data_IF_420376322536
#
_entry.id   IF_420376322536
#
_cell.length_a   1.000
_cell.length_b   1.000
_cell.length_c   1.000
_cell.angle_alpha   90.00
_cell.angle_beta   90.00
_cell.angle_gamma   90.00
#
_symmetry.space_group_name_H-M   'P 1'
#
loop_
_entity.id
_entity.type
_entity.pdbx_description
1 polymer ?
#
# COMPACT_ATOMS: atom_id res chain seq x y z
N UNK A 1 9.79 -5.68 25.05
CA UNK A 1 9.02 -5.23 23.28
C UNK A 1 9.86 -4.18 23.03
N UNK A 2 10.06 -2.62 23.11
CA UNK A 2 10.93 -2.01 22.88
C UNK A 2 11.89 -1.84 21.96
N UNK A 3 12.89 -2.72 22.71
CA UNK A 3 14.13 -3.19 21.91
C UNK A 3 14.03 -3.64 20.51
N UNK A 4 13.76 -4.62 20.87
CA UNK A 4 13.32 -5.97 19.86
C UNK A 4 12.42 -5.31 18.69
N UNK A 5 11.42 -4.52 18.67
CA UNK A 5 10.60 -3.48 17.60
C UNK A 5 11.78 -2.17 17.30
N UNK A 6 12.58 -1.70 17.72
CA UNK A 6 13.46 -1.10 16.98
C UNK A 6 14.49 -1.75 16.80
N UNK A 7 14.82 -2.58 16.86
CA UNK A 7 16.02 -3.93 15.77
C UNK A 7 15.22 -4.27 14.93
N UNK A 8 13.96 -4.69 14.52
CA UNK A 8 13.16 -5.31 13.37
C UNK A 8 13.18 -3.98 12.33
N UNK A 9 12.59 -2.84 13.45
CA UNK A 9 12.49 -1.15 12.31
C UNK A 9 14.29 -1.08 11.75
N UNK A 10 14.59 -1.42 12.77
CA UNK A 10 16.47 -1.18 11.96
C UNK A 10 16.40 -1.76 10.69
N UNK A 11 16.19 -3.18 11.39
CA UNK A 11 16.33 -3.85 9.55
C UNK A 11 15.20 -3.74 8.66
N UNK A 12 14.28 -3.16 8.34
CA UNK A 12 13.35 -3.06 7.63
C UNK A 12 14.06 -1.39 6.91
N UNK A 13 14.10 -0.76 7.84
CA UNK A 13 15.00 1.04 7.08
C UNK A 13 16.17 0.67 6.26
N UNK A 14 17.25 -0.62 6.70
CA UNK A 14 18.58 -1.13 5.92
C UNK A 14 18.00 -2.13 4.89
N UNK A 15 17.40 -2.69 4.89
CA UNK A 15 16.66 -3.59 3.70
C UNK A 15 16.18 -2.69 2.89
N UNK A 16 15.15 -1.43 2.91
CA UNK A 16 14.81 -0.49 2.36
C UNK A 16 15.98 0.36 1.31
N UNK A 17 16.74 0.84 2.70
CA UNK A 17 17.75 1.56 2.07
C UNK A 17 19.34 1.01 0.89
N UNK A 18 19.25 -0.49 0.99
CA UNK A 18 19.52 -1.33 0.30
C UNK A 18 19.19 -1.59 -1.06
N UNK A 19 17.70 -1.68 -0.60
CA UNK A 19 17.09 -1.99 -2.48
C UNK A 19 16.73 -0.45 -3.41
N UNK A 20 16.50 0.36 -2.50
CA UNK A 20 15.38 2.08 -3.26
C UNK A 20 16.23 2.88 -2.42
N UNK A 21 17.84 2.74 -2.83
CA UNK A 21 18.73 3.87 -2.22
C UNK A 21 18.27 5.48 -2.99
N UNK A 22 17.71 5.66 -4.36
CA UNK A 22 16.85 6.35 -4.66
C UNK A 22 15.61 7.43 -3.95
N UNK A 23 14.94 6.47 -3.48
CA UNK A 23 13.58 6.64 -2.47
C UNK A 23 14.33 6.46 -1.12
N UNK A 24 14.15 7.89 -0.52
CA UNK A 24 14.98 8.51 0.97
C UNK A 24 13.21 7.89 1.68
N UNK A 25 13.13 7.22 2.86
CA UNK A 25 12.08 7.39 4.05
C UNK A 25 12.26 7.88 5.32
N UNK A 26 11.54 8.60 5.88
CA UNK A 26 12.08 9.30 7.13
C UNK A 26 11.80 9.14 8.10
N UNK A 27 13.03 8.62 8.08
CA UNK A 27 13.36 6.92 9.44
C UNK A 27 12.80 7.61 10.92
N UNK A 28 13.21 8.92 11.06
CA UNK A 28 12.47 9.39 12.39
C UNK A 28 11.03 9.07 12.04
N UNK A 29 10.22 8.77 11.08
CA UNK A 29 8.68 9.11 11.36
C UNK A 29 8.66 7.42 11.68
N UNK A 30 9.31 6.16 11.54
CA UNK A 30 9.30 4.81 11.68
C UNK A 30 9.69 4.69 13.07
N UNK A 31 10.51 5.43 13.39
CA UNK A 31 10.81 5.30 14.95
C UNK A 31 9.90 5.63 16.03
N UNK A 32 8.93 6.90 16.11
CA UNK A 32 8.60 7.08 16.36
C UNK A 32 7.26 6.67 16.77
N UNK A 33 6.81 6.06 15.54
CA UNK A 33 5.85 4.97 15.55
C UNK A 33 6.11 3.87 16.09
N UNK A 34 7.12 3.39 16.49
CA UNK A 34 7.15 2.51 16.97
C UNK A 34 7.55 2.68 18.12
N UNK A 35 8.01 3.86 18.76
CA UNK A 35 7.80 4.38 20.43
C UNK A 35 6.74 5.04 21.13
N UNK A 36 5.75 5.09 20.38
CA UNK A 36 4.05 5.46 20.83
C UNK A 36 3.58 4.01 20.49
N UNK A 37 4.16 2.54 19.82
CA UNK A 37 3.41 2.00 19.06
C UNK A 37 2.41 1.09 20.22
N UNK A 38 2.97 1.32 21.73
CA UNK A 38 2.15 0.39 23.12
C UNK A 38 1.33 1.26 23.70
N UNK A 39 1.14 2.43 23.37
CA UNK A 39 0.70 3.72 23.99
C UNK A 39 -0.68 3.68 23.10
N UNK A 40 -1.85 4.58 24.06
CA UNK A 40 -3.02 4.74 23.79
C UNK A 40 -3.30 5.90 23.10
N UNK A 41 -4.35 6.17 22.05
CA UNK A 41 -4.02 7.22 21.69
C UNK A 41 -3.98 8.93 22.01
N UNK A 42 -4.50 8.82 23.44
CA UNK A 42 -4.54 9.90 24.07
C UNK A 42 -2.92 10.16 24.95
N UNK A 43 -2.44 8.94 25.23
CA UNK A 43 -0.75 8.77 25.61
C UNK A 43 -0.15 9.29 24.47
N UNK A 44 -0.24 8.88 23.62
CA UNK A 44 0.78 8.97 22.41
C UNK A 44 0.34 10.59 21.46
N UNK A 45 -0.73 11.30 21.46
CA UNK A 45 -1.37 12.63 21.69
C UNK A 45 -0.17 13.52 22.77
N UNK A 46 -0.25 13.00 24.04
CA UNK A 46 0.35 13.82 24.92
C UNK A 46 1.97 13.60 24.98
N UNK A 47 2.15 12.42 24.77
CA UNK A 47 3.75 12.28 23.96
C UNK A 47 4.50 13.26 23.12
N UNK A 48 3.95 13.35 22.45
CA UNK A 48 3.98 14.18 21.00
C UNK A 48 3.84 15.72 21.66
N UNK A 49 2.90 15.80 21.98
CA UNK A 49 3.14 17.26 22.90
C UNK A 49 4.06 17.65 23.79
N UNK A 50 4.93 16.93 24.45
CA UNK A 50 5.71 16.92 25.69
C UNK A 50 6.95 16.59 24.55
N UNK A 51 7.00 16.34 23.30
CA UNK A 51 7.76 16.41 22.56
C UNK A 51 8.05 17.57 21.81
N UNK A 52 7.50 18.30 22.05
CA UNK A 52 6.80 19.90 21.08
C UNK A 52 7.02 19.67 19.71
N UNK A 53 6.57 18.12 19.02
CA UNK A 53 6.24 18.22 17.78
C UNK A 53 5.48 18.75 17.16
N UNK A 54 5.36 19.87 16.26
CA UNK A 54 4.55 20.32 15.01
C UNK A 54 3.18 19.15 14.55
N UNK A 55 1.73 19.52 14.87
CA UNK A 55 0.81 18.83 14.51
C UNK A 55 0.88 18.27 12.71
N UNK A 56 1.80 19.06 11.93
CA UNK A 56 1.80 18.59 10.58
C UNK A 56 3.15 17.24 10.34
N UNK A 57 3.59 17.57 11.63
CA UNK A 57 4.17 16.21 11.88
C UNK A 57 4.03 15.08 12.89
N UNK A 58 3.36 15.34 14.10
CA UNK A 58 2.78 14.39 14.64
C UNK A 58 1.23 13.54 14.14
N UNK A 59 0.72 14.66 13.47
CA UNK A 59 -0.65 13.91 13.13
C UNK A 59 -0.68 12.84 12.15
N UNK A 60 0.18 12.80 11.14
CA UNK A 60 0.58 11.89 10.41
C UNK A 60 1.41 10.65 10.83
N UNK A 61 1.61 10.56 11.75
CA UNK A 61 2.61 9.56 12.24
C UNK A 61 1.44 8.82 13.32
N UNK A 62 0.60 9.61 14.05
CA UNK A 62 -0.68 9.07 14.63
C UNK A 62 -1.33 8.31 13.79
N UNK A 63 -1.78 8.67 13.21
CA UNK A 63 -2.56 8.16 12.05
C UNK A 63 -2.12 7.02 11.65
N UNK A 64 -0.80 7.10 11.08
CA UNK A 64 -0.23 5.89 10.42
C UNK A 64 -0.04 5.23 11.44
N UNK A 65 0.01 5.16 12.47
CA UNK A 65 0.82 4.46 13.92
C UNK A 65 -1.17 3.61 13.92
N UNK A 66 -2.10 3.95 13.70
CA UNK A 66 -3.62 3.39 13.79
C UNK A 66 -4.22 2.50 13.03
N UNK A 67 -3.66 2.92 11.55
CA UNK A 67 -3.87 2.21 10.35
C UNK A 67 -3.19 1.02 10.17
N UNK A 68 -2.19 0.91 10.75
CA UNK A 68 -1.23 -0.79 10.85
C UNK A 68 -1.85 -1.75 11.04
N UNK A 69 -2.40 -1.55 12.67
CA UNK A 69 -3.78 -2.47 13.07
C UNK A 69 -4.56 -3.18 12.15
N UNK A 70 -5.29 -2.30 11.53
CA UNK A 70 -5.95 -2.67 10.56
C UNK A 70 -5.51 -3.08 9.51
N UNK A 71 -4.20 -2.71 8.80
CA UNK A 71 -3.67 -2.84 7.67
C UNK A 71 -3.20 -4.41 7.97
N UNK A 72 -2.49 -4.74 9.48
CA UNK A 72 -2.02 -5.95 9.36
C UNK A 72 -2.95 -6.89 9.93
N UNK A 73 -4.25 -6.64 10.46
CA UNK A 73 -5.54 -7.82 10.55
C UNK A 73 -5.81 -7.96 8.98
N UNK A 74 -5.95 -6.78 8.03
CA UNK A 74 -6.63 -7.50 6.59
C UNK A 74 -5.16 -8.42 6.06
N UNK A 75 -4.43 -8.30 6.06
CA UNK A 75 -2.91 -8.86 5.72
C UNK A 75 -2.73 -10.12 6.32
N UNK A 76 -3.63 -10.58 7.33
CA UNK A 76 -3.42 -12.05 8.17
C UNK A 76 -3.84 -12.94 7.89
N UNK A 77 -5.00 -12.88 7.37
CA UNK A 77 -5.87 -13.75 6.42
C UNK A 77 -5.04 -14.68 5.39
N UNK A 78 -5.95 -16.32 5.18
CA UNK A 78 -4.99 -16.75 4.35
C UNK A 78 -5.27 -16.97 2.82
N UNK A 79 -6.14 -16.09 2.28
CA UNK A 79 -7.05 -16.00 1.04
C UNK A 79 -7.01 -14.20 0.99
N UNK A 80 -5.46 -14.03 0.83
CA UNK A 80 -5.47 -12.45 -0.10
C UNK A 80 -5.06 -12.28 -0.96
N UNK A 81 -5.95 -11.90 -2.28
CA UNK A 81 -5.12 -11.65 -3.52
C UNK A 81 -4.16 -10.80 -3.70
N UNK A 82 -3.32 -10.68 -4.44
CA UNK A 82 -2.59 -9.39 -4.96
C UNK A 82 -2.98 -8.22 -5.11
N UNK A 83 -4.04 -8.23 -5.77
CA UNK A 83 -4.70 -6.81 -5.77
C UNK A 83 -5.28 -6.44 -4.91
N UNK A 84 -6.14 -7.57 -3.56
CA UNK A 84 -6.33 -7.16 -2.60
C UNK A 84 -5.39 -6.80 -1.75
N UNK A 85 -4.52 -6.65 -1.64
CA UNK A 85 -2.92 -6.36 -0.78
C UNK A 85 -2.38 -5.06 -1.37
N UNK A 86 -2.28 -4.80 -3.18
CA UNK A 86 -2.52 -3.30 -3.39
C UNK A 86 -3.43 -2.43 -3.14
N UNK A 87 -4.52 -2.65 -3.16
CA UNK A 87 -5.83 -1.85 -2.70
C UNK A 87 -5.65 -1.48 -1.53
N UNK A 88 -5.19 -2.43 -0.01
CA UNK A 88 -4.75 -1.70 1.10
C UNK A 88 -3.75 -1.17 1.87
N UNK A 89 -1.98 -1.53 0.59
CA UNK A 89 -0.96 -0.75 1.03
C UNK A 89 -0.98 0.32 -0.16
N UNK A 90 -1.23 0.57 -1.26
CA UNK A 90 -0.66 1.31 -2.51
C UNK A 90 -1.27 3.19 -2.00
N UNK A 91 -2.17 3.33 -1.28
CA UNK A 91 -2.38 4.53 -0.97
C UNK A 91 -1.69 4.97 0.51
N UNK A 92 -0.61 3.99 0.79
CA UNK A 92 -0.07 4.62 2.19
C UNK A 92 1.34 4.68 1.71
N UNK A 93 1.83 5.59 3.09
CA UNK A 93 3.43 6.38 2.56
C UNK A 93 4.19 5.67 3.13
N UNK A 94 5.61 5.06 2.34
CA UNK A 94 6.55 4.14 2.50
C UNK A 94 7.12 4.09 4.30
N UNK A 95 7.04 5.27 5.03
CA UNK A 95 7.33 5.29 6.49
C UNK A 95 5.90 4.28 7.19
N UNK A 96 4.88 4.03 6.55
CA UNK A 96 3.48 3.40 7.56
C UNK A 96 4.13 1.84 6.92
N UNK A 97 4.60 1.52 5.66
CA UNK A 97 4.78 0.05 4.43
C UNK A 97 5.96 -0.26 6.00
N UNK A 98 7.18 0.80 5.82
CA UNK A 98 7.85 0.25 6.39
C UNK A 98 8.01 -0.14 8.37
N UNK A 99 7.45 0.64 8.93
CA UNK A 99 6.48 0.62 10.38
C UNK A 99 6.09 -1.36 9.85
N UNK A 100 4.77 -0.95 9.06
CA UNK A 100 4.08 -2.44 9.23
C UNK A 100 5.00 -3.42 8.75
N UNK A 101 6.33 -3.58 7.85
CA UNK A 101 7.07 -4.67 7.77
C UNK A 101 7.47 -5.20 8.97
N UNK A 102 8.09 -3.94 9.70
CA UNK A 102 8.88 -4.53 11.05
C UNK A 102 7.94 -4.76 12.19
N UNK A 103 6.70 -4.64 12.47
CA UNK A 103 5.64 -4.71 13.49
C UNK A 103 4.86 -6.14 12.94
N UNK A 104 4.92 -6.42 11.78
CA UNK A 104 3.98 -7.66 11.05
C UNK A 104 4.23 -8.89 12.38
N UNK A 105 2.64 -9.39 12.54
CA UNK A 105 2.37 -10.27 13.39
C UNK A 105 3.40 -11.73 13.30
N UNK A 106 3.05 -12.07 11.60
CA UNK A 106 3.39 -13.43 11.03
C UNK A 106 4.28 -13.26 9.34
N UNK A 107 5.15 -14.32 9.19
CA UNK A 107 5.93 -13.96 8.28
C UNK A 107 5.12 -13.64 6.76
N UNK A 108 3.33 -14.55 6.90
CA UNK A 108 2.94 -14.09 6.04
C UNK A 108 2.53 -12.47 5.48
N UNK A 109 2.23 -12.01 6.72
CA UNK A 109 2.13 -10.31 6.47
C UNK A 109 3.52 -9.68 5.93
N UNK A 110 4.25 -10.30 6.49
CA UNK A 110 5.48 -10.03 6.17
C UNK A 110 5.75 -9.63 4.49
N UNK A 111 5.92 -11.02 4.28
CA UNK A 111 5.63 -11.17 2.77
C UNK A 111 5.05 -10.11 2.32
N UNK A 112 3.82 -10.66 1.97
CA UNK A 112 2.45 -9.43 1.50
C UNK A 112 3.36 -7.74 1.29
N UNK A 113 3.69 -7.90 2.42
CA UNK A 113 4.36 -5.68 2.61
C UNK A 113 5.36 -5.70 1.76
N UNK A 114 6.47 -6.79 2.34
CA UNK A 114 7.63 -6.93 1.35
C UNK A 114 7.05 -7.18 -0.40
N UNK A 115 6.50 -7.87 -0.55
CA UNK A 115 5.75 -8.15 -2.15
C UNK A 115 5.18 -7.02 -2.94
N UNK A 116 4.44 -6.18 -2.09
CA UNK A 116 4.04 -4.73 -2.56
C UNK A 116 5.08 -3.76 -2.58
N UNK A 117 6.12 -3.89 -1.89
CA UNK A 117 6.89 -3.05 -2.11
C UNK A 117 8.07 -3.29 -3.01
N UNK A 118 7.96 -4.39 -3.70
CA UNK A 118 8.93 -4.64 -4.37
C UNK A 118 8.27 -5.01 -6.10
N UNK A 119 7.90 -5.13 -6.11
CA UNK A 119 6.78 -5.59 -7.51
C UNK A 119 5.30 -5.01 -7.54
N UNK A 120 4.16 -5.35 -6.66
CA UNK A 120 2.96 -4.82 -6.55
C UNK A 120 2.55 -3.40 -7.18
N UNK A 121 3.10 -2.25 -6.26
CA UNK A 121 3.56 -0.73 -6.70
C UNK A 121 3.55 -0.39 -7.84
N UNK A 122 4.61 -0.76 -8.39
CA UNK A 122 4.64 -0.64 -9.59
C UNK A 122 3.92 -1.18 -11.07
N UNK A 123 2.82 -2.39 -10.93
CA UNK A 123 2.09 -2.93 -11.60
C UNK A 123 1.12 -1.97 -12.17
N UNK A 124 1.40 -1.38 -13.62
CA UNK A 124 0.69 -0.35 -14.34
C UNK A 124 -0.14 -0.97 -15.60
N UNK A 125 -1.50 -0.88 -15.86
CA UNK A 125 -1.62 -1.72 -16.96
C UNK A 125 -1.01 -0.68 -18.32
N UNK A 126 -0.51 -1.38 -19.41
CA UNK A 126 0.05 -1.12 -20.58
C UNK A 126 -1.44 -0.25 -21.87
N UNK A 127 -2.64 -0.20 -21.14
CA UNK A 127 -3.61 0.48 -21.55
C UNK A 127 -4.06 1.85 -20.55
N UNK A 128 -4.28 2.83 -21.26
CA UNK A 128 -4.70 4.21 -20.71
C UNK A 128 -5.98 5.05 -21.02
N UNK A 129 -5.75 6.25 -20.52
CA UNK A 129 -7.39 7.39 -20.87
C UNK A 129 -7.48 6.74 -22.67
N UNK A 130 -6.25 7.28 -23.45
CA UNK A 130 -6.37 7.17 -24.71
C UNK A 130 -7.17 5.94 -25.52
N UNK A 131 -6.95 4.70 -24.90
CA UNK A 131 -7.35 3.86 -25.23
C UNK A 131 -8.85 3.62 -24.70
N UNK A 132 -9.20 3.67 -23.71
CA UNK A 132 -10.35 3.82 -23.74
C UNK A 132 -11.08 4.77 -24.29
N UNK A 133 -10.99 6.18 -24.68
CA UNK A 133 -11.09 6.95 -25.66
C UNK A 133 -11.81 6.56 -26.93
N UNK A 134 -10.60 5.95 -27.52
CA UNK A 134 -10.52 4.92 -28.16
C UNK A 134 -11.59 3.69 -29.31
N UNK A 135 -11.71 2.91 -27.63
CA UNK A 135 -12.53 1.94 -27.42
C UNK A 135 -14.13 2.28 -27.44
N UNK A 136 -14.28 4.00 -27.34
CA UNK A 136 -15.77 4.67 -27.40
C UNK A 136 -16.52 5.04 -26.29
N UNK A 137 -15.27 5.04 -25.32
CA UNK A 137 -15.88 4.91 -23.27
C UNK A 137 -15.92 6.79 -23.40
N UNK A 138 -16.96 7.23 -23.14
CA UNK A 138 -16.50 8.75 -22.40
C UNK A 138 -15.32 9.14 -21.50
N UNK A 139 -15.33 10.26 -21.18
CA UNK A 139 -13.76 10.39 -20.14
C UNK A 139 -15.17 10.91 -18.86
N UNK A 140 -14.99 10.28 -17.65
CA UNK A 140 -15.62 10.11 -16.56
C UNK A 140 -14.71 9.21 -15.20
N UNK A 141 -15.69 9.34 -14.30
CA UNK A 141 -15.27 7.94 -13.45
C UNK A 141 -15.41 6.61 -14.11
N UNK A 142 -15.81 6.10 -14.81
CA UNK A 142 -15.50 5.00 -15.25
C UNK A 142 -14.30 4.67 -15.95
N UNK A 143 -13.37 5.71 -16.06
CA UNK A 143 -12.36 5.38 -16.65
C UNK A 143 -10.94 4.41 -15.36
N UNK A 144 -11.64 4.92 -14.65
CA UNK A 144 -10.58 5.09 -13.24
C UNK A 144 -11.21 3.60 -12.56
N UNK A 145 -12.08 3.02 -12.77
CA UNK A 145 -13.05 2.06 -12.55
C UNK A 145 -12.48 0.68 -13.91
N UNK A 146 -12.59 0.99 -15.31
CA UNK A 146 -11.81 0.07 -15.96
C UNK A 146 -10.62 -0.31 -15.85
N UNK A 147 -9.71 0.77 -15.69
CA UNK A 147 -8.12 0.76 -15.73
C UNK A 147 -8.10 -0.14 -14.22
N UNK A 148 -8.77 0.10 -13.24
CA UNK A 148 -8.48 -0.53 -11.75
C UNK A 148 -8.70 -1.78 -11.76
N UNK A 149 -9.98 -2.26 -12.64
CA UNK A 149 -10.09 -3.61 -13.15
C UNK A 149 -8.91 -4.13 -13.69
N UNK A 150 -8.59 -3.73 -14.62
CA UNK A 150 -7.70 -4.42 -15.82
C UNK A 150 -6.40 -4.59 -14.49
N UNK A 151 -6.10 -3.57 -13.91
CA UNK A 151 -4.67 -3.66 -12.77
C UNK A 151 -4.70 -4.76 -11.68
N UNK A 152 -6.25 -5.11 -10.90
CA UNK A 152 -6.46 -5.96 -10.23
C UNK A 152 -6.17 -7.27 -11.06
N UNK A 153 -6.73 -7.43 -11.92
CA UNK A 153 -6.61 -8.50 -13.12
C UNK A 153 -5.23 -8.93 -13.79
N UNK A 154 -4.53 -7.82 -13.63
CA UNK A 154 -2.94 -7.95 -14.11
C UNK A 154 -2.16 -8.40 -12.86
N UNK A 155 -2.51 -8.09 -11.45
CA UNK A 155 -2.13 -8.18 -10.15
C UNK A 155 -2.08 -9.84 -9.92
N UNK A 156 -3.58 -10.43 -10.15
CA UNK A 156 -3.55 -11.75 -10.10
C UNK A 156 -3.57 -12.47 -10.75
N UNK A 157 -3.19 -12.55 -11.99
CA UNK A 157 -2.62 -13.10 -12.81
C UNK A 157 -3.82 -13.71 -13.56
N UNK A 158 -5.19 -12.98 -14.01
CA UNK A 158 -6.03 -13.19 -14.65
C UNK A 158 -6.01 -12.68 -15.75
N UNK A 159 -5.43 -11.96 -16.27
CA UNK A 159 -4.42 -11.83 -17.91
C UNK A 159 -3.29 -11.61 -17.75
N UNK A 160 -2.61 -11.81 -18.55
CA UNK A 160 -1.26 -11.30 -19.28
C UNK A 160 -1.01 -9.88 -19.52
N UNK A 161 0.12 -9.32 -19.34
CA UNK A 161 0.60 -8.37 -19.50
C UNK A 161 0.54 -7.95 -20.93
N UNK A 162 -0.08 -6.52 -21.12
CA UNK A 162 0.42 -5.83 -22.65
C UNK A 162 -1.22 -5.57 -23.20
N UNK A 163 -1.33 -4.42 -23.77
CA UNK A 163 -2.05 -3.93 -24.73
C UNK A 163 -2.71 -4.84 -25.29
N UNK A 164 -3.16 -5.71 -25.51
CA UNK A 164 -3.82 -6.69 -26.52
C UNK A 164 -4.44 -7.31 -25.87
N UNK A 165 -4.48 -7.94 -24.38
CA UNK A 165 -4.77 -8.62 -23.49
C UNK A 165 -5.47 -7.63 -22.28
N UNK A 166 -5.10 -6.24 -22.16
CA UNK A 166 -5.65 -5.86 -21.01
C UNK A 166 -6.92 -5.16 -22.12
N UNK A 167 -6.65 -4.61 -23.43
CA UNK A 167 -8.10 -4.12 -24.27
C UNK A 167 -9.45 -5.04 -24.46
N UNK A 168 -8.74 -6.58 -24.60
CA UNK A 168 -9.55 -7.70 -24.51
C UNK A 168 -10.34 -7.41 -23.45
N UNK A 169 -9.58 -7.62 -22.32
CA UNK A 169 -10.70 -7.51 -20.70
C UNK A 169 -11.46 -6.92 -20.70
N UNK A 170 -10.75 -5.65 -20.67
CA UNK A 170 -11.71 -4.11 -20.93
C UNK A 170 -12.92 -3.72 -21.83
N UNK A 171 -12.92 -4.59 -22.98
CA UNK A 171 -13.65 -4.50 -24.02
C UNK A 171 -15.04 -5.77 -23.28
N UNK A 172 -14.66 -6.48 -22.80
CA UNK A 172 -15.86 -7.89 -22.33
C UNK A 172 -16.46 -7.24 -21.00
N UNK A 173 -15.51 -6.20 -19.81
CA UNK A 173 -16.22 -5.52 -19.01
C UNK A 173 -17.23 -4.76 -19.59
N UNK A 174 -16.96 -3.71 -20.55
CA UNK A 174 -18.01 -2.56 -21.26
C UNK A 174 -19.41 -3.64 -21.85
N UNK A 175 -18.87 -4.78 -22.23
CA UNK A 175 -20.19 -5.34 -23.09
C UNK A 175 -21.09 -5.97 -21.42
N UNK A 176 -20.42 -6.45 -20.49
CA UNK A 176 -21.45 -6.36 -19.50
C UNK A 176 -22.18 -5.48 -18.76
N UNK A 177 -21.12 -4.35 -18.96
CA UNK A 177 -21.76 -3.05 -18.32
C UNK A 177 -22.99 -2.42 -18.92
N UNK A 178 -22.79 -2.98 -20.29
CA UNK A 178 -23.98 -2.15 -21.04
C UNK A 178 -24.57 -3.17 -21.42
N UNK A 179 -24.90 -4.25 -20.96
CA UNK A 179 -26.12 -5.47 -20.81
C UNK A 179 -27.45 -4.91 -19.60
N UNK A 180 -26.89 -4.34 -19.17
CA UNK A 180 -27.80 -3.81 -17.74
C UNK A 180 -28.32 -2.19 -18.36
#
# INVERSE_FOLDING_TARGET
ALRRRFGDIDRALAWWKLLFSEEPAEAWRVYLMGLLGDLTDGEAEAACARLALPGRRCDPTLRGRREVENILAGLSGEEVSPSAVYRLLHPLKIEILLYSLAVAPSQRAKKRVSLHLTHLRDVNPAIGGKDLLAMGVEPGPLYGELLGAARDALLDGDIEAGEVHERAYVRRLLTLHGAN
#
